data_IF_516953538229
#
_entry.id   IF_516953538229
#
_cell.length_a   1.000
_cell.length_b   1.000
_cell.length_c   1.000
_cell.angle_alpha   90.00
_cell.angle_beta   90.00
_cell.angle_gamma   90.00
#
_symmetry.space_group_name_H-M   'P 1'
#
loop_
_entity.id
_entity.type
_entity.pdbx_description
1 polymer ?
#
# COMPACT_ATOMS: atom_id res chain seq x y z
N UNK A 1 -16.92 19.97 -20.86
CA UNK A 1 -16.28 19.42 -19.45
C UNK A 1 -14.76 17.77 -19.92
N UNK A 2 -14.26 18.25 -19.44
CA UNK A 2 -12.79 17.67 -19.48
C UNK A 2 -12.94 16.50 -18.54
N UNK A 3 -13.47 15.30 -18.77
CA UNK A 3 -13.58 13.73 -17.93
C UNK A 3 -12.66 13.62 -17.25
N UNK A 4 -12.12 13.79 -15.70
CA UNK A 4 -11.15 13.48 -14.97
C UNK A 4 -10.87 12.10 -15.39
N UNK A 5 -10.27 11.20 -16.52
CA UNK A 5 -9.47 9.95 -16.51
C UNK A 5 -8.63 9.44 -15.57
N UNK A 6 -9.80 8.84 -14.29
CA UNK A 6 -8.87 8.19 -13.56
C UNK A 6 -8.25 7.25 -14.19
N UNK A 7 -7.15 7.36 -14.81
CA UNK A 7 -5.93 5.78 -15.17
C UNK A 7 -5.95 5.21 -13.93
N UNK A 8 -6.85 4.22 -13.90
CA UNK A 8 -6.46 3.56 -12.89
C UNK A 8 -4.51 3.07 -12.88
N UNK A 9 -3.69 2.70 -12.09
CA UNK A 9 -2.80 2.20 -11.97
C UNK A 9 -2.70 0.91 -12.76
N UNK A 10 -2.37 0.88 -13.91
CA UNK A 10 -2.93 -0.28 -14.96
C UNK A 10 -2.73 -1.69 -13.91
N UNK A 11 -3.61 -2.05 -14.39
CA UNK A 11 -3.67 -3.73 -13.75
C UNK A 11 -2.98 -4.41 -15.15
N UNK A 12 -1.46 -4.21 -14.79
CA UNK A 12 -0.47 -5.22 -15.31
C UNK A 12 -0.51 -5.66 -14.32
N UNK A 13 -1.23 -6.90 -14.43
CA UNK A 13 -0.64 -8.27 -13.29
C UNK A 13 0.85 -8.31 -13.62
N UNK A 14 1.60 -8.51 -12.49
CA UNK A 14 3.13 -8.89 -12.96
C UNK A 14 3.60 -9.84 -13.43
N UNK A 15 2.63 -10.39 -14.37
CA UNK A 15 2.27 -11.85 -14.59
C UNK A 15 3.50 -12.03 -16.45
N UNK A 16 4.17 -10.57 -16.53
CA UNK A 16 5.46 -10.71 -17.04
C UNK A 16 6.51 -10.52 -16.88
N UNK A 17 6.86 -10.23 -15.93
CA UNK A 17 8.02 -10.33 -15.76
C UNK A 17 8.70 -10.56 -13.52
N UNK A 18 7.50 -11.80 -13.49
CA UNK A 18 8.03 -12.09 -12.45
C UNK A 18 9.16 -12.45 -11.71
N UNK A 19 10.40 -13.16 -12.04
CA UNK A 19 11.46 -14.21 -11.76
C UNK A 19 12.24 -12.63 -11.26
N UNK A 20 12.47 -11.35 -11.92
CA UNK A 20 13.66 -10.63 -11.51
C UNK A 20 13.18 -9.79 -10.87
N UNK A 21 11.65 -9.99 -9.79
CA UNK A 21 11.57 -8.71 -9.16
C UNK A 21 11.74 -9.15 -7.72
N UNK A 22 12.04 -10.39 -7.41
CA UNK A 22 11.91 -11.34 -5.98
C UNK A 22 13.46 -11.28 -5.70
N UNK A 23 14.52 -11.32 -7.07
CA UNK A 23 15.65 -11.41 -6.96
C UNK A 23 16.02 -10.36 -6.24
N UNK A 24 15.58 -9.00 -6.05
CA UNK A 24 15.93 -7.99 -5.32
C UNK A 24 14.67 -7.73 -4.48
N UNK A 25 14.14 -8.39 -3.30
CA UNK A 25 13.53 -7.65 -2.72
C UNK A 25 13.46 -6.36 -2.09
N UNK A 26 14.20 -5.84 -1.73
CA UNK A 26 14.09 -4.32 -1.57
C UNK A 26 13.74 -3.07 -2.42
N UNK A 27 13.94 -3.17 -3.87
CA UNK A 27 13.36 -2.79 -4.83
C UNK A 27 11.88 -2.95 -4.94
N UNK A 28 11.80 -4.77 -4.90
CA UNK A 28 10.27 -4.54 -5.01
C UNK A 28 9.44 -3.87 -3.79
N UNK A 29 9.78 -4.19 -2.83
CA UNK A 29 9.51 -3.22 -1.45
C UNK A 29 9.00 -1.90 -1.66
N UNK A 30 10.11 -1.39 -2.33
CA UNK A 30 10.23 0.27 -2.44
C UNK A 30 8.96 0.71 -3.75
N UNK A 31 9.22 -0.45 -5.12
CA UNK A 31 8.13 -0.38 -6.06
C UNK A 31 6.66 -0.19 -5.23
N UNK A 32 6.27 -1.56 -4.31
CA UNK A 32 5.44 -1.46 -3.46
C UNK A 32 5.01 0.38 -2.86
N UNK A 33 5.83 1.02 -2.25
CA UNK A 33 5.63 2.24 -1.98
C UNK A 33 5.06 2.94 -2.83
N UNK A 34 5.91 3.03 -4.13
CA UNK A 34 5.33 3.79 -5.69
C UNK A 34 3.54 4.10 -6.08
N UNK A 35 3.32 2.21 -5.44
CA UNK A 35 2.29 1.76 -5.58
C UNK A 35 1.28 2.38 -4.40
N UNK A 36 1.28 2.69 -3.41
CA UNK A 36 0.78 3.18 -2.10
C UNK A 36 0.59 4.49 -2.57
N UNK A 37 1.89 5.26 -2.79
CA UNK A 37 1.23 6.68 -3.14
C UNK A 37 0.61 6.90 -4.26
N UNK A 38 0.83 6.40 -5.30
CA UNK A 38 -0.07 6.23 -6.17
C UNK A 38 -1.44 5.96 -5.81
N UNK A 39 -2.36 5.38 -5.10
CA UNK A 39 -3.19 4.30 -4.37
C UNK A 39 -4.06 5.76 -3.87
N UNK A 40 -2.85 6.03 -2.72
CA UNK A 40 -3.33 7.65 -2.20
C UNK A 40 -3.60 8.83 -2.40
N UNK A 41 -2.78 8.92 -3.80
CA UNK A 41 -3.21 10.11 -5.04
C UNK A 41 -4.64 9.98 -5.50
N UNK A 42 -4.42 8.57 -5.98
CA UNK A 42 -6.13 8.31 -6.40
C UNK A 42 -7.14 8.48 -5.41
N UNK A 43 -7.02 7.96 -4.26
CA UNK A 43 -8.11 8.68 -3.32
C UNK A 43 -8.78 10.00 -2.84
N UNK A 44 -7.39 11.02 -2.83
CA UNK A 44 -7.64 12.51 -2.71
C UNK A 44 -8.19 12.83 -3.99
N UNK A 45 -8.32 12.12 -5.82
CA UNK A 45 -8.46 12.34 -6.77
C UNK A 45 -10.13 12.07 -6.72
N UNK A 46 -10.08 10.80 -6.14
CA UNK A 46 -11.88 10.46 -6.15
C UNK A 46 -12.67 11.46 -4.67
N UNK A 47 -12.12 11.80 -3.68
CA UNK A 47 -12.96 12.75 -2.95
C UNK A 47 -13.21 14.28 -3.53
N UNK A 48 -12.25 14.58 -4.41
CA UNK A 48 -12.60 15.84 -5.09
C UNK A 48 -13.81 15.76 -6.21
N UNK A 49 -13.43 14.57 -7.21
CA UNK A 49 -14.46 14.15 -8.05
C UNK A 49 -15.65 14.32 -7.68
N UNK A 50 -15.75 13.62 -6.62
CA UNK A 50 -17.33 13.15 -5.76
C UNK A 50 -17.72 14.83 -5.44
N UNK A 51 -17.25 15.36 -5.04
CA UNK A 51 -17.25 16.94 -4.50
C UNK A 51 -17.77 17.96 -5.96
N UNK A 52 -17.46 17.59 -7.05
CA UNK A 52 -17.35 18.53 -7.96
C UNK A 52 -18.45 17.87 -8.78
N UNK A 53 -18.60 16.41 -9.30
CA UNK A 53 -18.80 15.62 -10.52
C UNK A 53 -20.15 14.82 -9.60
N UNK A 54 -19.92 14.29 -8.73
CA UNK A 54 -21.13 13.33 -8.17
C UNK A 54 -20.51 12.26 -8.28
N UNK A 55 -21.21 11.36 -7.94
CA UNK A 55 -21.11 9.56 -8.34
C UNK A 55 -21.11 9.54 -9.68
N UNK A 56 -20.21 8.83 -10.25
CA UNK A 56 -20.61 7.86 -11.54
C UNK A 56 -19.66 6.79 -11.97
N UNK A 57 -19.33 6.28 -13.19
CA UNK A 57 -18.90 5.19 -13.50
C UNK A 57 -17.31 5.27 -13.29
N UNK A 58 -16.59 6.33 -13.49
CA UNK A 58 -15.44 6.68 -13.30
C UNK A 58 -14.79 6.76 -11.50
N UNK A 59 -15.90 7.20 -11.13
CA UNK A 59 -15.94 7.53 -9.58
C UNK A 59 -16.13 5.54 -8.65
N UNK A 60 -16.94 4.95 -9.47
CA UNK A 60 -16.79 3.49 -8.85
C UNK A 60 -15.68 2.91 -9.28
N UNK A 61 -15.22 2.91 -10.39
CA UNK A 61 -14.01 2.05 -10.78
C UNK A 61 -13.12 2.44 -10.06
N UNK A 62 -12.67 3.72 -9.55
CA UNK A 62 -11.50 4.36 -8.77
C UNK A 62 -11.97 4.00 -7.61
N UNK A 63 -12.86 3.84 -6.95
CA UNK A 63 -13.00 3.20 -5.46
C UNK A 63 -13.20 2.00 -5.39
N UNK A 64 -13.12 0.80 -6.20
CA UNK A 64 -12.91 -0.63 -6.62
C UNK A 64 -11.37 -0.50 -6.63
N UNK A 65 -10.57 0.18 -7.90
CA UNK A 65 -9.22 -0.19 -7.52
C UNK A 65 -8.49 0.47 -6.38
N UNK A 66 -8.85 1.35 -5.55
CA UNK A 66 -8.32 1.53 -4.47
C UNK A 66 -8.43 0.41 -3.09
N UNK A 67 -9.80 0.01 -3.40
CA UNK A 67 -10.33 -1.24 -2.48
C UNK A 67 -9.42 -2.32 -2.69
N UNK A 68 -8.96 -3.03 -3.77
CA UNK A 68 -8.23 -4.33 -4.37
C UNK A 68 -7.09 -3.67 -4.10
N UNK A 69 -6.67 -2.95 -3.95
CA UNK A 69 -4.76 -2.59 -3.64
C UNK A 69 -5.43 -2.59 -2.26
N UNK A 70 -5.63 -1.83 -1.28
CA UNK A 70 -5.67 -1.56 -0.06
C UNK A 70 -6.13 -3.13 0.54
N UNK A 71 -6.77 -3.92 0.51
CA UNK A 71 -7.40 -5.08 0.54
C UNK A 71 -6.42 -6.68 0.69
N UNK A 72 -5.54 -6.41 -0.27
CA UNK A 72 -4.51 -7.34 -0.86
C UNK A 72 -2.77 -7.23 -0.80
N UNK A 73 -2.86 -5.93 -1.44
CA UNK A 73 -1.38 -5.84 -1.34
C UNK A 73 -0.73 -5.11 -0.36
N UNK A 74 -1.52 -4.48 0.49
CA UNK A 74 -0.81 -3.43 1.33
C UNK A 74 -0.57 -4.51 2.19
N UNK A 75 -1.93 -5.60 3.09
CA UNK A 75 -1.10 -6.27 4.36
C UNK A 75 -0.66 -7.38 3.96
N UNK A 76 0.17 -7.62 2.32
CA UNK A 76 0.95 -8.79 2.16
C UNK A 76 2.34 -7.91 2.42
N UNK A 77 2.58 -6.57 2.30
CA UNK A 77 3.84 -5.47 2.09
C UNK A 77 3.95 -5.51 3.75
N UNK A 78 3.72 -5.02 4.71
CA UNK A 78 3.50 -4.71 5.83
C UNK A 78 4.28 -6.22 6.42
N UNK A 79 3.52 -7.49 5.89
CA UNK A 79 3.94 -8.81 6.52
C UNK A 79 5.15 -9.34 5.87
N UNK A 80 5.68 -8.67 4.80
CA UNK A 80 7.12 -8.78 4.48
C UNK A 80 8.15 -8.18 5.03
N UNK A 81 7.70 -6.50 6.00
CA UNK A 81 8.40 -6.26 6.60
C UNK A 81 8.76 -6.69 8.06
N UNK A 82 7.19 -7.06 8.68
CA UNK A 82 6.99 -7.81 10.36
C UNK A 82 7.89 -9.59 10.00
N UNK A 83 8.11 -9.90 8.69
CA UNK A 83 8.89 -11.11 8.40
C UNK A 83 10.43 -11.08 8.24
N UNK A 84 11.12 -10.17 7.35
CA UNK A 84 12.05 -10.04 6.86
C UNK A 84 12.79 -9.06 7.37
N UNK A 85 12.21 -7.60 7.72
CA UNK A 85 13.01 -6.36 7.25
C UNK A 85 13.18 -5.93 9.08
N UNK A 86 11.96 -6.13 10.04
CA UNK A 86 12.09 -5.34 11.44
C UNK A 86 12.90 -6.46 11.93
N UNK A 87 13.29 -7.75 12.18
CA UNK A 87 13.67 -8.68 12.55
C UNK A 87 14.70 -8.40 12.88
N UNK A 88 15.47 -8.09 11.64
CA UNK A 88 16.79 -7.50 11.38
C UNK A 88 17.71 -6.78 12.14
N UNK A 89 16.67 -5.71 12.36
CA UNK A 89 17.29 -4.54 12.38
C UNK A 89 16.93 -4.67 14.10
N UNK A 90 15.91 -5.69 14.88
CA UNK A 90 15.48 -5.78 16.30
C UNK A 90 17.56 -6.39 16.71
N UNK A 91 17.61 -7.13 16.09
CA UNK A 91 19.23 -7.88 16.31
C UNK A 91 20.03 -6.73 16.60
N UNK A 92 20.26 -6.15 16.00
CA UNK A 92 21.37 -4.80 16.24
C UNK A 92 21.06 -4.47 17.39
N UNK A 93 22.15 -4.10 18.21
CA UNK A 93 22.39 -3.15 19.23
C UNK A 93 22.42 -1.69 19.05
N UNK A 94 21.37 -0.96 18.28
CA UNK A 94 21.02 -0.11 17.86
C UNK A 94 19.90 0.81 18.11
N UNK A 95 19.98 1.07 19.44
CA UNK A 95 17.95 1.38 20.13
C UNK A 95 17.18 2.58 19.23
N UNK A 96 18.11 3.52 18.24
CA UNK A 96 17.22 4.26 17.62
C UNK A 96 16.64 3.05 16.36
N UNK A 97 17.33 2.35 15.97
CA UNK A 97 16.72 1.62 14.88
C UNK A 97 15.33 0.89 15.35
N UNK A 98 15.84 0.08 16.73
CA UNK A 98 14.82 -0.31 17.64
C UNK A 98 13.61 0.63 17.92
N UNK A 99 13.60 1.96 18.05
CA UNK A 99 12.77 2.30 18.06
C UNK A 99 11.65 2.95 17.20
N UNK A 100 12.76 2.91 15.53
CA UNK A 100 11.65 2.99 14.66
C UNK A 100 10.56 1.91 14.25
N UNK A 101 11.72 0.91 14.13
CA UNK A 101 11.23 -0.95 14.58
C UNK A 101 9.46 -0.78 15.21
N UNK A 102 9.48 -0.34 16.37
CA UNK A 102 8.73 -0.22 17.08
C UNK A 102 7.36 0.66 16.81
N UNK A 103 7.71 2.18 16.53
CA UNK A 103 6.84 2.75 16.05
C UNK A 103 5.77 2.16 14.20
N UNK A 104 6.88 1.62 13.46
CA UNK A 104 6.29 1.63 12.33
C UNK A 104 5.23 -0.19 12.51
N UNK A 105 5.39 -0.64 13.78
CA UNK A 105 4.42 -1.46 13.94
C UNK A 105 3.20 -1.17 14.05
N UNK A 106 3.57 0.11 15.33
CA UNK A 106 2.52 0.25 15.87
C UNK A 106 1.46 1.68 14.72
N UNK A 107 2.16 1.64 13.98
CA UNK A 107 1.92 2.28 12.64
C UNK A 107 1.03 1.63 11.95
N UNK A 108 1.95 0.20 11.04
CA UNK A 108 0.73 -0.63 10.99
C UNK A 108 -0.91 -1.02 11.03
N UNK A 109 -0.64 -0.62 12.65
CA UNK A 109 -2.02 -1.80 13.36
C UNK A 109 -2.85 0.09 12.85
N UNK A 110 -2.16 1.20 12.88
CA UNK A 110 -3.20 1.74 13.08
C UNK A 110 -3.81 2.46 11.68
N UNK A 111 -2.81 1.87 10.76
CA UNK A 111 -3.21 1.54 9.30
C UNK A 111 -4.13 0.82 8.53
N UNK A 112 -4.30 -0.31 9.04
CA UNK A 112 -5.30 -1.35 9.23
C UNK A 112 -6.61 -1.21 10.09
N UNK A 113 -6.22 -0.50 10.84
CA UNK A 113 -7.66 0.07 11.65
C UNK A 113 -8.11 1.17 10.50
N UNK A 114 -7.53 2.31 10.16
CA UNK A 114 -8.27 3.06 9.41
C UNK A 114 -8.71 2.65 8.23
N UNK A 115 -7.72 1.93 7.38
CA UNK A 115 -8.29 0.70 6.45
C UNK A 115 -9.87 0.64 6.27
N UNK A 116 -10.40 0.05 7.72
CA UNK A 116 -10.96 -0.77 8.10
C UNK A 116 -12.08 0.44 7.72
N UNK A 117 -12.30 1.65 8.39
CA UNK A 117 -12.98 2.31 8.31
C UNK A 117 -13.05 2.92 7.21
N UNK A 118 -12.44 3.62 6.08
CA UNK A 118 -12.29 4.08 5.15
C UNK A 118 -13.08 3.06 4.01
N UNK A 119 -12.70 1.52 3.92
CA UNK A 119 -13.11 0.48 3.11
C UNK A 119 -14.52 0.41 3.71
N UNK A 120 -14.98 0.66 4.89
CA UNK A 120 -16.89 0.57 5.00
C UNK A 120 -17.10 1.79 3.79
N UNK A 121 -16.57 2.95 4.15
CA UNK A 121 -16.94 4.30 3.64
C UNK A 121 -16.99 3.80 1.74
N UNK A 122 -15.90 3.67 1.32
CA UNK A 122 -15.90 3.35 -0.22
C UNK A 122 -16.45 2.41 -0.58
N UNK A 123 -17.26 1.12 -0.04
CA UNK A 123 -17.80 0.16 -0.29
C UNK A 123 -19.36 0.28 -0.36
N UNK A 124 -19.50 1.74 0.40
CA UNK A 124 -21.02 2.17 0.66
C UNK A 124 -21.41 2.94 -0.79
N UNK A 125 -20.27 3.61 -1.79
CA UNK A 125 -20.34 4.16 -2.87
C UNK A 125 -21.01 3.20 -4.18
N UNK A 126 -20.54 1.84 -3.89
CA UNK A 126 -21.18 0.72 -4.77
C UNK A 126 -22.92 1.01 -5.06
N UNK A 127 -23.53 1.04 -3.99
CA UNK A 127 -24.83 1.63 -3.96
C UNK A 127 -25.21 2.85 -4.44
N UNK A 128 -24.60 3.75 -4.48
CA UNK A 128 -25.56 5.42 -4.62
C UNK A 128 -25.60 5.50 -5.63
N UNK A 129 -26.72 6.06 -5.81
CA UNK A 129 -26.99 6.92 -7.70
C UNK A 129 -25.78 7.06 -8.24
N UNK A 130 -25.99 7.57 -9.58
CA UNK A 130 -25.35 8.71 -10.17
C UNK A 130 -25.74 9.70 -9.84
N UNK A 131 -24.86 11.11 -9.96
CA UNK A 131 -25.01 12.62 -9.31
C UNK A 131 -24.49 12.79 -7.95
N UNK A 132 -24.79 13.72 -7.13
CA UNK A 132 -24.09 14.54 -6.38
C UNK A 132 -24.44 13.47 -4.65
N UNK A 133 -23.08 13.35 -3.86
CA UNK A 133 -23.47 12.20 -2.84
C UNK A 133 -23.86 13.42 -1.94
N UNK A 134 -24.35 13.05 -0.39
CA UNK A 134 -24.85 13.70 0.24
C UNK A 134 -23.55 14.41 1.46
N UNK A 135 -23.79 15.83 1.66
CA UNK A 135 -22.58 16.06 2.05
C UNK A 135 -21.98 15.15 3.10
N UNK A 136 -22.75 15.10 3.90
CA UNK A 136 -21.76 14.31 5.44
C UNK A 136 -21.01 13.47 4.78
N UNK A 137 -21.83 12.41 4.00
CA UNK A 137 -20.99 11.14 3.51
C UNK A 137 -19.64 11.47 2.98
N UNK A 138 -19.59 12.82 2.04
CA UNK A 138 -18.27 13.23 1.59
C UNK A 138 -17.58 13.66 2.55
N UNK A 139 -18.09 14.59 3.67
CA UNK A 139 -17.34 15.20 4.45
C UNK A 139 -16.47 13.90 5.42
N UNK A 140 -16.84 12.97 5.92
CA UNK A 140 -16.90 11.62 6.61
C UNK A 140 -15.55 10.68 5.74
N UNK A 141 -15.78 10.83 4.56
CA UNK A 141 -14.91 10.09 3.17
C UNK A 141 -13.60 10.89 3.41
N UNK A 142 -13.97 12.29 3.21
CA UNK A 142 -12.95 13.21 2.94
C UNK A 142 -11.98 13.17 4.35
N UNK A 143 -12.26 13.62 5.66
CA UNK A 143 -11.61 13.08 6.87
C UNK A 143 -10.90 12.40 7.08
N UNK A 144 -11.36 10.88 6.68
CA UNK A 144 -11.09 9.37 7.07
C UNK A 144 -10.04 9.19 5.86
N UNK A 145 -10.01 9.98 4.22
CA UNK A 145 -8.65 9.62 3.27
C UNK A 145 -8.22 10.55 4.02
N UNK A 146 -7.86 11.82 4.37
CA UNK A 146 -6.78 12.91 4.97
C UNK A 146 -6.44 11.95 6.16
N UNK A 147 -7.18 11.44 6.88
CA UNK A 147 -6.22 11.03 8.16
C UNK A 147 -5.19 9.81 7.11
N UNK A 148 -6.22 8.97 6.68
CA UNK A 148 -5.19 7.54 6.02
C UNK A 148 -3.89 8.07 5.32
N UNK A 149 -3.96 8.87 4.30
CA UNK A 149 -2.77 9.65 3.39
C UNK A 149 -1.69 10.14 4.57
N UNK A 150 -1.98 10.88 5.51
CA UNK A 150 -1.47 11.44 6.62
C UNK A 150 -0.33 10.00 7.25
N UNK A 151 -0.73 9.53 7.94
CA UNK A 151 -0.18 8.51 8.54
C UNK A 151 0.74 7.61 7.49
N UNK A 152 0.60 7.19 6.07
CA UNK A 152 1.38 6.93 5.35
C UNK A 152 2.77 7.57 4.87
N UNK A 153 2.74 8.97 5.27
CA UNK A 153 3.40 9.89 4.58
C UNK A 153 4.91 9.94 5.51
N UNK A 154 4.33 9.70 6.61
CA UNK A 154 5.92 9.37 7.21
C UNK A 154 6.44 8.28 7.89
N UNK A 155 5.54 7.16 7.52
CA UNK A 155 6.05 5.73 7.26
C UNK A 155 6.46 5.32 6.54
N UNK A 156 6.19 5.52 4.76
CA UNK A 156 6.84 4.94 3.94
C UNK A 156 8.27 6.36 3.87
N UNK A 157 8.08 7.37 4.57
CA UNK A 157 9.07 7.94 4.58
C UNK A 157 10.58 7.46 5.54
N UNK A 158 10.11 6.90 6.51
CA UNK A 158 10.84 5.87 7.61
C UNK A 158 11.87 4.83 6.74
N UNK A 159 10.53 3.99 6.58
CA UNK A 159 10.77 2.74 5.69
C UNK A 159 11.84 2.98 4.54
N UNK A 160 11.41 4.11 3.51
CA UNK A 160 12.64 3.90 2.34
C UNK A 160 14.12 4.63 2.87
N UNK A 161 14.28 5.51 3.95
CA UNK A 161 15.18 6.45 3.88
C UNK A 161 15.81 5.79 5.13
N UNK A 162 15.68 5.00 6.39
CA UNK A 162 16.24 4.47 7.22
C UNK A 162 15.94 3.14 7.40
N UNK A 163 14.74 2.34 7.02
CA UNK A 163 14.73 0.97 7.86
C UNK A 163 15.54 0.30 6.63
N UNK A 164 15.05 0.12 5.39
CA UNK A 164 15.31 -0.55 4.15
C UNK A 164 16.92 -0.34 3.98
N UNK A 165 17.27 0.63 3.65
CA UNK A 165 19.08 0.74 3.40
C UNK A 165 19.49 0.10 4.84
N UNK A 166 19.34 -0.06 6.11
CA UNK A 166 19.71 -0.52 7.48
C UNK A 166 19.60 -1.82 7.15
N UNK A 167 18.27 -2.64 6.73
CA UNK A 167 18.27 -3.97 7.03
C UNK A 167 19.27 -4.75 5.40
N UNK A 168 19.14 -3.84 4.76
CA UNK A 168 19.46 -4.41 3.35
C UNK A 168 21.06 -4.77 3.58
N UNK A 169 21.63 -3.77 4.48
CA UNK A 169 23.32 -3.59 5.08
C UNK A 169 23.21 -5.08 5.67
N UNK A 170 22.75 -5.04 6.66
CA UNK A 170 22.49 -6.69 7.66
C UNK A 170 22.32 -7.65 7.08
N UNK A 171 21.68 -7.61 5.68
CA UNK A 171 21.67 -9.23 5.16
C UNK A 171 22.52 -9.73 4.14
N UNK A 172 23.02 -10.83 4.23
CA UNK A 172 23.71 -11.42 3.10
C UNK A 172 22.81 -11.61 1.89
N UNK A 173 23.66 -11.68 0.87
CA UNK A 173 23.21 -12.10 -0.23
C UNK A 173 22.04 -13.24 -0.46
N UNK A 174 22.60 -14.31 0.36
CA UNK A 174 21.83 -15.61 0.32
C UNK A 174 20.37 -15.17 1.31
N UNK A 175 20.82 -14.40 2.43
CA UNK A 175 19.77 -14.13 3.60
C UNK A 175 18.27 -13.42 2.34
N UNK A 176 18.80 -12.10 1.85
CA UNK A 176 17.88 -11.85 0.89
C UNK A 176 17.29 -12.50 -0.27
N UNK A 177 17.94 -13.40 -0.94
CA UNK A 177 17.15 -14.62 -1.49
C UNK A 177 16.18 -15.05 -1.08
N UNK A 178 16.79 -15.63 -0.06
CA UNK A 178 15.78 -16.50 1.06
C UNK A 178 13.75 -15.67 1.59
N UNK A 179 14.48 -14.59 1.57
CA UNK A 179 13.70 -13.52 1.78
C UNK A 179 12.47 -13.40 0.62
N UNK A 180 13.20 -13.11 -0.93
CA UNK A 180 12.26 -13.36 -2.17
C UNK A 180 11.58 -14.50 -2.81
N UNK A 181 12.53 -15.48 -2.02
CA UNK A 181 11.41 -16.85 -2.58
C UNK A 181 10.01 -16.71 -0.93
N UNK A 182 10.10 -16.18 -0.42
CA UNK A 182 9.24 -16.31 0.82
C UNK A 182 8.46 -15.21 0.39
N UNK A 183 8.34 -14.04 -0.02
CA UNK A 183 7.56 -13.23 -0.01
C UNK A 183 6.99 -13.46 -1.50
N UNK A 184 7.87 -14.64 -2.63
CA UNK A 184 6.99 -15.00 -3.92
C UNK A 184 5.81 -16.30 -3.39
N UNK A 185 6.22 -16.76 -2.69
CA UNK A 185 5.59 -17.60 -2.14
C UNK A 185 4.24 -17.50 -1.42
N UNK A 186 3.94 -15.73 -0.62
CA UNK A 186 3.04 -15.21 -0.05
C UNK A 186 2.05 -14.96 -1.22
N UNK A 187 2.41 -15.02 -2.48
CA UNK A 187 1.77 -14.59 -3.83
C UNK A 187 1.55 -15.95 -4.42
N UNK A 188 1.65 -16.80 -3.99
CA UNK A 188 1.36 -17.96 -4.06
C UNK A 188 2.26 -18.44 -5.53
N UNK A 189 3.47 -17.81 -5.79
CA UNK A 189 4.67 -18.18 -7.09
C UNK A 189 5.70 -19.06 -6.19
N UNK A 190 6.05 -19.64 -7.42
CA UNK A 190 7.27 -20.70 -6.73
C UNK A 190 8.33 -20.36 -7.27
N UNK A 191 9.34 -19.87 -6.87
CA UNK A 191 10.46 -19.64 -7.30
C UNK A 191 11.41 -20.43 -8.01
N UNK A 192 11.32 -21.88 -7.10
CA UNK A 192 11.93 -22.73 -7.16
C UNK A 192 11.82 -23.57 -8.31
N UNK A 193 11.14 -23.59 -9.01
CA UNK A 193 10.73 -24.49 -9.92
C UNK A 193 11.18 -23.63 -11.24
N UNK A 194 11.99 -24.53 -12.16
CA UNK A 194 12.54 -24.14 -13.27
C UNK A 194 11.27 -23.64 -14.28
N UNK A 195 11.08 -22.80 -15.22
CA UNK A 195 10.22 -22.00 -15.95
C UNK A 195 9.98 -23.30 -17.89
#
# INVERSE_FOLDING_TARGET
MAQIKFQAPQSQAPEQRFGSSYEQPFELLQACHERVERSLQLLLRLCQHLKVQGMDVSARDAAGDIRRYFDIAAPLHHQDEELHVFPVLEQLDDEPLQEVCARLRDDHQRIHAQWEVLRTLLTQLDGQPDGPLPALQLDMLWRASDAFVDIHKEHVRLENQIVFPSAQHGLSTAQQQAMGEEMAARRGLDLRQPR
#
